data_IF_299758259035
#
_entry.id   IF_299758259035
#
_cell.length_a   1.000
_cell.length_b   1.000
_cell.length_c   1.000
_cell.angle_alpha   90.00
_cell.angle_beta   90.00
_cell.angle_gamma   90.00
#
_symmetry.space_group_name_H-M   'P 1'
#
loop_
_entity.id
_entity.type
_entity.pdbx_description
1 polymer ?
#
# COMPACT_ATOMS: atom_id res chain seq x y z
N UNK A 1 -18.89 47.76 29.40
CA UNK A 1 -19.71 47.96 28.49
C UNK A 1 -20.03 46.32 27.31
N UNK A 2 -20.86 45.48 27.44
CA UNK A 2 -21.68 44.24 26.74
C UNK A 2 -22.33 44.89 25.35
N UNK A 3 -21.54 44.64 24.18
CA UNK A 3 -23.11 44.43 23.18
C UNK A 3 -23.23 42.92 23.16
N UNK A 4 -24.50 42.31 22.94
CA UNK A 4 -25.27 41.07 22.75
C UNK A 4 -25.17 40.56 21.07
N UNK A 5 -25.06 39.40 21.35
CA UNK A 5 -25.43 38.52 20.02
C UNK A 5 -26.39 38.07 20.13
N UNK A 6 -27.29 38.59 18.86
CA UNK A 6 -28.84 38.13 18.69
C UNK A 6 -28.53 36.59 17.52
N UNK A 7 -29.37 35.72 18.15
CA UNK A 7 -29.23 34.49 17.32
C UNK A 7 -30.42 34.67 16.09
N UNK A 8 -30.08 33.36 15.08
CA UNK A 8 -31.32 33.22 13.95
C UNK A 8 -31.08 31.64 14.21
N UNK A 9 -32.13 31.06 14.55
CA UNK A 9 -32.48 29.80 14.55
C UNK A 9 -33.18 29.13 13.21
N UNK A 10 -32.86 28.02 12.45
CA UNK A 10 -33.84 28.09 11.35
C UNK A 10 -33.69 26.52 11.45
N UNK A 11 -34.99 25.63 11.99
CA UNK A 11 -35.39 24.57 11.63
C UNK A 11 -34.96 23.45 11.04
N UNK A 12 -35.20 22.52 11.34
CA UNK A 12 -35.12 20.80 10.71
C UNK A 12 -36.25 20.41 10.31
N UNK A 13 -36.32 19.67 9.13
CA UNK A 13 -37.10 19.87 7.79
C UNK A 13 -36.89 17.74 8.23
N UNK A 14 -37.55 16.77 8.48
CA UNK A 14 -37.87 15.61 8.64
C UNK A 14 -38.43 14.96 6.94
N UNK A 15 -37.58 14.15 6.89
CA UNK A 15 -38.69 13.94 6.03
C UNK A 15 -38.54 12.31 5.32
N UNK A 16 -39.27 11.13 6.06
CA UNK A 16 -39.46 9.94 5.90
C UNK A 16 -39.51 9.40 4.36
N UNK A 17 -38.72 7.85 4.73
CA UNK A 17 -38.88 7.27 3.20
C UNK A 17 -39.86 6.35 3.57
N UNK A 18 -40.93 6.54 2.26
CA UNK A 18 -42.30 5.59 2.29
C UNK A 18 -41.80 3.96 1.83
N UNK A 19 -42.15 2.90 2.47
CA UNK A 19 -42.19 1.73 1.66
C UNK A 19 -42.54 1.29 0.69
N UNK A 20 -42.50 0.51 -0.28
CA UNK A 20 -42.93 0.09 -1.76
C UNK A 20 -42.54 -1.13 -2.17
N UNK A 21 -43.54 -2.07 -1.88
CA UNK A 21 -43.25 -3.61 -1.67
C UNK A 21 -43.73 -3.97 -3.06
N UNK A 22 -43.40 -4.69 -3.92
CA UNK A 22 -43.98 -5.81 -4.83
C UNK A 22 -42.34 -6.85 -5.32
N UNK A 23 -42.56 -7.77 -5.77
CA UNK A 23 -43.34 -8.60 -5.84
C UNK A 23 -42.98 -10.15 -6.40
N UNK A 24 -43.19 -11.25 -6.27
CA UNK A 24 -42.64 -12.47 -6.84
C UNK A 24 -43.11 -12.90 -8.48
N UNK A 25 -41.86 -13.88 -8.86
CA UNK A 25 -42.69 -14.69 -9.80
C UNK A 25 -41.01 -15.57 -10.16
N UNK A 26 -40.75 -17.08 -10.00
CA UNK A 26 -40.81 -18.26 -10.07
C UNK A 26 -40.93 -18.65 -11.45
N UNK A 27 -40.00 -19.58 -12.06
CA UNK A 27 -39.91 -20.94 -12.83
C UNK A 27 -40.22 -20.96 -14.42
N UNK A 28 -39.35 -21.77 -14.74
CA UNK A 28 -39.82 -22.75 -15.38
C UNK A 28 -38.72 -23.58 -16.39
N UNK A 29 -38.82 -25.15 -16.36
CA UNK A 29 -37.86 -25.92 -16.51
C UNK A 29 -38.30 -26.38 -17.50
N UNK A 30 -37.38 -27.51 -18.61
CA UNK A 30 -37.63 -28.57 -19.47
C UNK A 30 -36.93 -28.12 -21.30
N UNK A 31 -36.96 -28.77 -21.49
CA UNK A 31 -36.15 -30.48 -21.77
C UNK A 31 -35.57 -30.72 -22.91
N UNK A 32 -34.71 -31.88 -22.98
CA UNK A 32 -34.04 -32.75 -23.86
C UNK A 32 -34.99 -32.58 -25.70
N UNK A 33 -34.51 -33.10 -26.42
CA UNK A 33 -34.24 -34.19 -26.73
C UNK A 33 -33.06 -34.65 -27.90
N UNK A 34 -32.31 -35.82 -28.27
CA UNK A 34 -31.57 -36.10 -29.09
C UNK A 34 -31.68 -36.81 -30.56
N UNK A 35 -31.00 -36.78 -31.70
CA UNK A 35 -31.60 -37.48 -33.15
C UNK A 35 -29.97 -37.66 -33.29
N UNK A 36 -29.04 -38.65 -33.65
CA UNK A 36 -28.69 -39.33 -34.76
C UNK A 36 -29.55 -40.17 -35.58
N UNK A 37 -29.63 -40.99 -36.48
CA UNK A 37 -27.66 -41.47 -36.93
C UNK A 37 -27.80 -41.85 -38.50
N UNK A 38 -26.74 -42.88 -38.47
CA UNK A 38 -25.77 -43.43 -39.43
C UNK A 38 -26.19 -42.90 -41.89
N UNK A 39 -25.22 -43.14 -42.57
CA UNK A 39 -24.22 -44.37 -42.33
C UNK A 39 -24.08 -43.93 -43.91
N UNK A 40 -22.89 -44.78 -44.33
CA UNK A 40 -22.46 -45.43 -45.68
C UNK A 40 -21.81 -44.78 -46.85
N UNK A 41 -21.00 -44.92 -47.78
CA UNK A 41 -19.99 -46.39 -47.59
C UNK A 41 -19.19 -45.78 -49.35
N UNK A 42 -18.03 -45.87 -49.06
CA UNK A 42 -17.46 -46.37 -51.06
C UNK A 42 -16.15 -46.75 -50.51
N UNK A 43 -15.81 -48.19 -51.35
CA UNK A 43 -14.70 -48.94 -51.39
C UNK A 43 -13.53 -48.21 -52.40
N UNK A 44 -12.72 -48.85 -52.72
CA UNK A 44 -12.05 -49.41 -53.82
C UNK A 44 -10.77 -48.72 -54.23
N UNK A 45 -9.59 -49.18 -54.42
CA UNK A 45 -8.44 -50.10 -54.58
C UNK A 45 -7.15 -49.11 -55.54
N UNK A 46 -6.23 -50.34 -55.16
CA UNK A 46 -5.08 -50.58 -55.30
C UNK A 46 -4.28 -50.08 -56.78
N UNK A 47 -3.30 -49.38 -56.96
CA UNK A 47 -2.35 -49.97 -57.75
C UNK A 47 -1.38 -49.03 -58.91
N UNK A 48 -0.31 -48.62 -58.32
CA UNK A 48 0.54 -47.90 -59.10
C UNK A 48 1.78 -48.99 -60.02
N UNK A 49 2.10 -49.07 -61.14
CA UNK A 49 3.36 -48.19 -60.54
C UNK A 49 3.80 -47.11 -62.08
N UNK A 50 4.44 -46.22 -61.70
CA UNK A 50 6.18 -45.89 -61.98
C UNK A 50 6.41 -45.55 -63.20
N UNK A 51 6.48 -44.68 -63.91
CA UNK A 51 7.35 -43.99 -64.61
C UNK A 51 7.89 -42.85 -64.38
N UNK A 52 8.98 -43.29 -63.77
CA UNK A 52 9.87 -41.97 -63.67
C UNK A 52 11.08 -41.27 -64.64
N UNK A 53 10.75 -39.98 -65.34
CA UNK A 53 11.15 -39.05 -66.17
C UNK A 53 11.75 -37.85 -65.56
N UNK A 54 13.35 -37.70 -65.63
CA UNK A 54 13.60 -36.34 -65.06
C UNK A 54 12.69 -35.02 -64.52
N UNK A 55 13.08 -34.93 -63.23
CA UNK A 55 12.64 -33.82 -62.52
C UNK A 55 14.10 -33.75 -61.53
N UNK A 56 14.51 -32.72 -62.27
CA UNK A 56 16.16 -32.00 -61.43
C UNK A 56 15.50 -31.62 -59.55
N UNK A 57 16.77 -31.55 -58.93
CA UNK A 57 16.24 -31.69 -57.44
C UNK A 57 16.24 -30.07 -57.36
N UNK A 58 14.42 -30.03 -56.54
CA UNK A 58 14.05 -29.23 -56.03
C UNK A 58 15.18 -28.12 -54.65
N UNK A 59 15.54 -27.13 -55.06
CA UNK A 59 16.27 -26.39 -54.68
C UNK A 59 15.25 -26.92 -52.94
N UNK A 60 16.24 -27.03 -52.12
CA UNK A 60 15.70 -26.71 -50.68
C UNK A 60 15.04 -25.13 -50.53
N UNK A 61 14.19 -25.59 -50.05
CA UNK A 61 13.34 -24.09 -49.14
C UNK A 61 13.59 -24.47 -47.97
N UNK A 62 15.10 -23.84 -47.57
CA UNK A 62 15.51 -23.94 -46.55
C UNK A 62 14.06 -22.46 -45.93
N UNK A 63 13.12 -22.84 -45.49
CA UNK A 63 12.13 -21.71 -44.75
C UNK A 63 13.61 -21.15 -43.33
N UNK A 64 14.25 -20.22 -44.25
CA UNK A 64 14.86 -19.29 -43.05
C UNK A 64 14.35 -18.17 -43.10
N UNK A 65 13.25 -18.68 -42.04
CA UNK A 65 12.59 -17.31 -41.23
C UNK A 65 13.75 -16.56 -40.85
N UNK A 66 13.62 -15.00 -41.85
CA UNK A 66 14.71 -13.75 -41.69
C UNK A 66 14.75 -14.26 -39.84
N UNK A 67 16.08 -13.99 -39.26
CA UNK A 67 16.12 -13.44 -38.03
C UNK A 67 15.75 -12.22 -37.94
N UNK A 68 14.63 -10.99 -38.46
CA UNK A 68 14.23 -10.08 -38.19
C UNK A 68 13.15 -10.08 -37.40
N UNK A 69 13.07 -10.92 -36.21
CA UNK A 69 11.94 -10.33 -34.88
C UNK A 69 12.23 -9.43 -34.84
N UNK A 70 12.23 -8.21 -35.63
CA UNK A 70 11.68 -7.13 -34.97
C UNK A 70 11.25 -6.37 -33.70
N UNK A 71 12.13 -6.23 -32.81
CA UNK A 71 11.84 -6.35 -31.36
C UNK A 71 10.32 -5.25 -31.01
N UNK A 72 9.50 -6.11 -30.71
CA UNK A 72 8.20 -4.86 -30.68
C UNK A 72 8.15 -4.08 -30.17
N UNK A 73 9.23 -3.30 -29.74
CA UNK A 73 9.77 -2.25 -28.83
C UNK A 73 10.11 -1.08 -29.65
N UNK A 74 10.59 -1.54 -31.45
CA UNK A 74 10.89 -0.46 -32.16
C UNK A 74 9.02 -0.16 -33.20
N UNK A 75 8.27 -0.75 -32.22
CA UNK A 75 6.82 -0.72 -33.34
C UNK A 75 6.19 0.60 -32.82
N UNK A 76 6.11 1.25 -31.22
CA UNK A 76 5.55 1.92 -30.59
C UNK A 76 5.63 2.06 -29.20
N UNK A 77 6.29 3.07 -28.53
CA UNK A 77 6.57 3.40 -27.27
C UNK A 77 5.64 3.22 -26.18
N UNK A 78 4.08 3.22 -26.96
CA UNK A 78 2.76 2.98 -26.31
C UNK A 78 2.15 1.34 -26.06
N UNK A 79 2.81 0.66 -26.59
CA UNK A 79 2.37 -0.85 -26.68
C UNK A 79 2.15 -1.44 -25.65
N UNK A 80 1.29 -2.04 -24.84
CA UNK A 80 0.97 -2.56 -23.77
C UNK A 80 1.50 -3.79 -23.75
N UNK A 81 2.40 -4.30 -22.90
CA UNK A 81 3.00 -5.65 -22.81
C UNK A 81 2.48 -6.46 -21.30
N UNK A 82 1.48 -7.45 -21.29
CA UNK A 82 1.34 -7.80 -19.87
C UNK A 82 2.93 -8.36 -18.68
N UNK A 83 3.69 -8.94 -19.61
CA UNK A 83 4.98 -8.56 -18.67
C UNK A 83 5.75 -7.85 -18.34
N UNK A 84 5.43 -6.43 -18.45
CA UNK A 84 6.52 -5.53 -18.02
C UNK A 84 5.50 -4.98 -17.04
N UNK A 85 6.23 -4.56 -16.22
CA UNK A 85 5.77 -2.84 -15.16
C UNK A 85 5.46 -1.64 -16.00
N UNK A 86 3.96 -1.24 -16.27
CA UNK A 86 3.39 -0.05 -16.86
C UNK A 86 4.26 1.24 -16.14
N UNK A 87 5.05 1.85 -16.94
CA UNK A 87 5.92 3.29 -16.50
C UNK A 87 4.71 4.28 -15.97
N UNK A 88 4.76 4.26 -14.89
CA UNK A 88 3.80 5.20 -14.15
C UNK A 88 3.81 6.67 -14.57
N UNK A 89 3.23 7.84 -15.85
CA UNK A 89 3.30 8.39 -15.90
C UNK A 89 3.41 9.45 -15.07
N UNK A 90 3.21 10.12 -14.15
CA UNK A 90 4.06 10.69 -12.93
C UNK A 90 5.11 10.13 -12.23
N UNK A 91 5.44 11.03 -11.61
CA UNK A 91 6.70 11.35 -10.79
C UNK A 91 6.21 10.16 -9.52
N UNK A 92 8.08 9.24 -9.21
CA UNK A 92 8.22 8.34 -8.60
C UNK A 92 9.13 8.84 -7.07
N UNK A 93 8.82 8.91 -6.31
CA UNK A 93 9.92 8.85 -4.89
C UNK A 93 11.02 7.63 -4.69
N UNK A 94 11.89 7.58 -4.80
CA UNK A 94 12.72 6.43 -4.61
C UNK A 94 12.79 5.19 -2.92
N UNK A 95 11.70 4.29 -3.15
CA UNK A 95 11.51 3.60 -1.76
C UNK A 95 13.36 3.68 -1.10
N UNK A 96 13.88 3.89 -1.56
CA UNK A 96 15.44 3.79 -0.13
C UNK A 96 15.99 1.78 -0.44
N UNK A 97 14.98 1.39 -0.54
CA UNK A 97 14.97 -0.39 -0.84
C UNK A 97 15.31 -0.97 -2.16
N UNK A 98 16.48 -1.44 -2.43
CA UNK A 98 16.51 -1.66 -4.30
C UNK A 98 15.08 -3.17 -4.77
N UNK A 99 15.73 -3.66 -3.55
CA UNK A 99 14.29 -5.16 -3.35
C UNK A 99 13.04 -5.09 -3.72
N UNK A 100 12.53 -3.82 -2.94
CA UNK A 100 11.07 -3.66 -3.12
C UNK A 100 11.62 -2.12 -4.80
N UNK A 101 12.35 -1.62 -5.09
CA UNK A 101 12.24 -0.34 -6.00
C UNK A 101 12.28 -1.60 -7.41
N UNK A 102 13.08 -2.65 -7.69
CA UNK A 102 12.78 -3.63 -8.73
C UNK A 102 11.07 -3.98 -8.73
N UNK A 103 10.26 -3.89 -7.76
CA UNK A 103 8.99 -4.27 -7.99
C UNK A 103 7.93 -3.48 -8.31
N UNK A 104 8.21 -2.21 -7.79
CA UNK A 104 7.02 -0.70 -7.92
C UNK A 104 7.26 -0.56 -9.99
N UNK A 105 6.28 -0.41 -10.13
CA UNK A 105 5.80 0.44 -11.03
C UNK A 105 6.66 1.79 -11.10
N UNK A 106 7.68 1.77 -12.04
CA UNK A 106 8.47 3.51 -12.10
C UNK A 106 9.74 3.30 -11.28
N UNK A 107 9.94 2.19 -10.63
CA UNK A 107 11.36 1.80 -9.65
C UNK A 107 10.92 2.55 -8.24
N UNK A 108 9.71 3.22 -7.99
CA UNK A 108 9.78 4.32 -6.86
C UNK A 108 7.85 4.11 -6.28
N UNK A 109 8.01 4.88 -5.10
CA UNK A 109 6.63 5.42 -4.82
C UNK A 109 5.91 6.15 -5.74
N UNK A 110 4.66 5.90 -6.32
CA UNK A 110 3.87 6.73 -7.33
C UNK A 110 3.57 8.22 -6.20
N UNK A 111 3.74 9.42 -7.01
CA UNK A 111 3.84 10.82 -6.40
C UNK A 111 2.11 11.23 -6.72
N UNK A 112 1.30 11.78 -6.35
CA UNK A 112 -0.32 12.01 -6.96
C UNK A 112 -1.07 10.80 -6.97
N UNK A 113 -1.07 9.85 -6.23
CA UNK A 113 -1.74 8.80 -6.45
C UNK A 113 -1.40 7.83 -5.28
N UNK A 114 -2.71 7.37 -5.40
CA UNK A 114 -2.64 6.03 -3.49
C UNK A 114 -2.41 4.95 -3.51
N UNK A 115 -1.49 5.04 -2.81
CA UNK A 115 -0.80 3.73 -1.97
C UNK A 115 -1.48 3.02 -1.22
N UNK A 116 -1.89 2.04 -1.57
CA UNK A 116 -2.18 1.46 0.66
C UNK A 116 -1.23 0.43 1.14
N UNK A 117 -1.40 0.61 2.22
CA UNK A 117 -0.08 -0.35 2.91
C UNK A 117 -1.29 -1.00 3.98
N UNK A 118 -1.18 -2.17 3.54
CA UNK A 118 -2.19 -2.95 4.65
C UNK A 118 -1.81 -3.90 5.18
N UNK A 119 -2.01 -3.86 6.50
CA UNK A 119 -1.15 -4.50 7.77
C UNK A 119 -2.22 -5.17 9.13
N UNK A 120 -1.59 -6.15 9.37
CA UNK A 120 -2.31 -6.90 10.98
C UNK A 120 -2.85 -6.18 12.07
N UNK A 121 -1.99 -5.06 12.36
CA UNK A 121 -1.92 -4.34 13.11
C UNK A 121 -0.86 -3.14 12.95
N UNK A 122 -1.20 -2.33 13.59
CA UNK A 122 -0.01 -1.36 13.95
C UNK A 122 1.93 -1.67 14.25
N UNK A 123 2.81 -1.46 13.61
CA UNK A 123 3.90 -1.76 14.16
C UNK A 123 4.53 -3.00 13.09
N UNK A 124 4.17 -2.86 12.08
CA UNK A 124 4.32 -4.16 11.18
C UNK A 124 5.85 -3.26 10.11
N UNK A 125 6.54 -2.29 11.12
CA UNK A 125 7.37 -1.57 10.34
C UNK A 125 7.07 -0.21 9.30
N UNK A 126 5.98 0.24 8.98
CA UNK A 126 4.97 0.66 7.85
C UNK A 126 6.12 1.97 8.05
N UNK A 127 6.45 2.81 9.25
CA UNK A 127 7.16 4.47 8.66
C UNK A 127 8.28 4.09 8.72
N UNK A 128 9.30 3.05 9.39
CA UNK A 128 10.20 2.38 8.45
C UNK A 128 10.77 1.95 7.71
N UNK A 129 9.97 1.77 6.90
CA UNK A 129 9.52 0.96 4.98
C UNK A 129 9.81 2.32 4.44
N UNK A 130 8.89 3.62 5.16
CA UNK A 130 8.73 4.94 4.14
C UNK A 130 9.65 6.19 4.38
N UNK A 131 10.77 5.88 5.75
CA UNK A 131 11.66 6.90 6.04
C UNK A 131 12.68 6.95 5.30
N UNK A 132 13.22 5.75 4.33
CA UNK A 132 13.97 6.41 3.03
C UNK A 132 13.23 7.73 2.14
N UNK A 133 11.91 7.46 1.66
CA UNK A 133 11.31 7.96 0.85
C UNK A 133 10.89 9.88 1.50
N UNK A 134 11.11 9.17 2.45
CA UNK A 134 10.22 10.62 3.56
C UNK A 134 11.54 11.73 3.77
N UNK A 135 12.54 11.10 4.00
CA UNK A 135 13.56 11.75 4.27
C UNK A 135 14.22 13.05 2.62
N UNK A 136 14.09 12.10 1.59
CA UNK A 136 13.92 12.71 0.35
C UNK A 136 12.98 13.52 -0.37
N UNK A 137 11.60 13.76 0.44
CA UNK A 137 11.28 14.97 0.26
C UNK A 137 11.59 16.43 0.73
N UNK A 138 10.64 17.24 -0.54
CA UNK A 138 11.11 18.44 -0.40
C UNK A 138 10.98 19.30 1.16
N UNK A 139 12.16 19.74 1.94
CA UNK A 139 12.20 20.16 3.06
C UNK A 139 11.38 21.08 3.61
N UNK A 140 10.93 21.91 2.87
CA UNK A 140 9.91 23.27 2.71
C UNK A 140 8.59 22.78 3.11
N UNK A 141 8.49 21.46 2.58
CA UNK A 141 6.73 20.84 2.83
C UNK A 141 6.37 19.98 4.05
N UNK A 142 5.08 20.46 4.54
CA UNK A 142 4.63 19.25 5.70
C UNK A 142 4.86 17.74 5.18
N UNK A 143 5.37 16.84 6.08
CA UNK A 143 4.45 15.51 6.44
C UNK A 143 3.66 15.13 7.36
N UNK A 144 2.22 15.10 6.41
CA UNK A 144 1.59 15.06 7.58
C UNK A 144 0.75 13.55 8.15
N UNK A 145 0.56 13.27 9.22
CA UNK A 145 0.33 12.06 10.52
C UNK A 145 -0.92 11.80 10.65
N UNK A 146 -1.95 11.86 9.54
CA UNK A 146 -3.27 11.91 9.77
C UNK A 146 -4.04 10.72 10.79
N UNK A 147 -4.44 10.79 11.97
CA UNK A 147 -5.17 9.44 12.22
C UNK A 147 -3.96 7.98 12.86
N UNK A 148 -2.79 8.34 12.94
CA UNK A 148 -1.89 7.68 13.49
C UNK A 148 -2.52 7.06 14.63
N UNK A 149 -2.38 5.57 14.61
CA UNK A 149 -2.50 4.26 16.05
C UNK A 149 -2.12 5.06 17.48
N UNK A 150 -0.75 5.69 17.42
CA UNK A 150 -0.05 5.91 18.61
C UNK A 150 0.56 7.64 18.34
N UNK A 151 1.25 7.69 19.03
CA UNK A 151 1.44 9.26 19.17
C UNK A 151 3.20 9.18 18.51
N UNK A 152 3.49 10.39 17.78
CA UNK A 152 4.53 10.07 17.13
C UNK A 152 5.64 10.41 17.91
N UNK A 153 6.67 9.54 17.28
CA UNK A 153 8.03 9.74 19.06
C UNK A 153 8.76 10.59 18.05
N UNK A 154 9.25 11.55 18.32
CA UNK A 154 9.65 12.86 17.86
C UNK A 154 11.07 12.88 17.75
N UNK A 155 11.37 12.16 18.67
CA UNK A 155 13.31 11.86 18.76
C UNK A 155 13.49 10.97 17.82
N UNK A 156 12.33 9.62 17.33
CA UNK A 156 12.90 8.97 16.17
C UNK A 156 12.80 9.52 14.94
N UNK A 157 11.92 10.83 14.65
CA UNK A 157 11.22 11.30 13.58
C UNK A 157 12.66 12.38 13.62
N UNK A 158 13.09 13.23 14.35
CA UNK A 158 15.10 13.44 14.11
C UNK A 158 16.02 12.65 13.62
N UNK A 159 15.93 11.43 14.45
CA UNK A 159 17.08 10.43 14.01
C UNK A 159 16.59 10.26 12.50
N UNK A 160 15.60 10.42 11.87
CA UNK A 160 16.01 10.04 10.41
C UNK A 160 15.97 11.19 9.60
N UNK A 161 16.18 12.67 10.26
CA UNK A 161 16.68 13.55 9.55
C UNK A 161 15.50 14.03 8.86
N UNK A 162 14.14 14.26 8.58
CA UNK A 162 13.42 15.41 8.53
C UNK A 162 13.18 16.23 9.54
N UNK A 163 13.62 17.49 8.93
CA UNK A 163 13.05 18.48 10.03
C UNK A 163 11.94 18.30 11.11
N UNK A 164 11.84 18.36 12.32
CA UNK A 164 10.66 17.50 13.27
C UNK A 164 9.60 19.15 13.16
N UNK A 165 9.92 20.79 12.50
CA UNK A 165 8.99 21.51 11.95
C UNK A 165 8.17 20.97 11.49
N UNK A 166 8.14 20.29 10.11
CA UNK A 166 7.51 19.45 9.03
C UNK A 166 6.68 18.88 9.34
N UNK A 167 6.71 17.98 10.65
CA UNK A 167 5.77 16.92 10.99
C UNK A 167 4.50 17.58 11.28
N UNK A 168 3.18 17.61 10.85
CA UNK A 168 2.00 18.07 10.76
C UNK A 168 1.08 16.63 11.84
N UNK A 169 1.23 16.39 12.96
CA UNK A 169 0.33 15.69 13.67
C UNK A 169 -1.44 16.11 13.66
N UNK A 170 -2.54 15.30 13.03
CA UNK A 170 -3.48 15.65 12.89
C UNK A 170 -4.64 14.60 13.46
N UNK A 171 -5.16 14.59 14.31
CA UNK A 171 -6.28 13.75 15.32
C UNK A 171 -7.65 14.32 15.31
N UNK A 172 -8.38 14.26 14.38
CA UNK A 172 -9.72 15.37 13.90
C UNK A 172 -10.27 13.66 15.16
N UNK A 173 -11.59 14.35 15.85
CA UNK A 173 -12.42 13.40 16.93
C UNK A 173 -13.33 12.60 15.89
N UNK A 174 -13.73 12.93 15.24
CA UNK A 174 -14.90 12.26 13.77
C UNK A 174 -14.38 11.82 12.53
N UNK A 175 -15.09 10.85 12.12
CA UNK A 175 -14.37 10.31 11.03
C UNK A 175 -14.39 11.22 9.80
N UNK A 176 -15.35 11.53 9.55
CA UNK A 176 -16.21 12.79 8.81
C UNK A 176 -14.83 13.73 8.37
N UNK A 177 -14.35 14.36 9.29
CA UNK A 177 -13.81 15.58 9.82
C UNK A 177 -12.03 14.95 9.18
N UNK A 178 -11.77 13.95 9.46
CA UNK A 178 -10.65 13.21 9.17
C UNK A 178 -10.57 12.78 7.64
N UNK A 179 -11.35 12.50 6.93
CA UNK A 179 -11.96 12.38 5.70
C UNK A 179 -11.83 13.83 4.79
N UNK A 180 -12.61 14.62 5.96
CA UNK A 180 -12.54 16.00 4.77
C UNK A 180 -11.07 16.59 5.27
N UNK A 181 -10.27 16.71 6.42
CA UNK A 181 -8.99 17.12 6.17
C UNK A 181 -8.00 15.78 5.22
N UNK A 182 -7.92 14.98 5.01
CA UNK A 182 -7.56 14.44 3.73
C UNK A 182 -7.89 14.69 2.69
N UNK A 183 -9.03 15.24 2.25
CA UNK A 183 -8.98 15.94 1.24
C UNK A 183 -8.92 17.13 0.72
N UNK A 184 -8.38 18.07 2.00
CA UNK A 184 -8.30 19.26 2.15
C UNK A 184 -6.34 19.12 1.86
N UNK A 185 -5.96 18.33 2.53
CA UNK A 185 -4.56 18.27 2.75
C UNK A 185 -4.12 17.99 1.09
N UNK A 186 -4.87 17.35 0.76
CA UNK A 186 -4.40 16.31 -1.43
C UNK A 186 -4.62 17.57 -1.81
N UNK A 187 -5.75 18.67 -1.62
CA UNK A 187 -6.33 19.59 -2.37
C UNK A 187 -6.02 20.60 -2.52
N UNK A 188 -4.85 21.35 -1.52
CA UNK A 188 -3.87 21.87 -1.52
C UNK A 188 -2.74 21.81 -2.12
N UNK A 189 -2.40 20.62 -2.21
CA UNK A 189 -0.95 20.37 -3.12
C UNK A 189 0.33 20.69 -1.95
N UNK A 190 -0.09 21.84 -0.74
CA UNK A 190 1.29 22.16 -0.10
C UNK A 190 1.73 21.01 1.16
N UNK A 191 1.48 19.84 0.96
CA UNK A 191 2.11 18.94 1.81
C UNK A 191 3.62 17.91 0.79
N UNK A 192 4.29 17.57 1.56
CA UNK A 192 5.16 16.43 0.29
C UNK A 192 4.50 15.43 0.66
N UNK A 193 3.84 14.59 2.00
CA UNK A 193 3.21 13.33 2.11
C UNK A 193 2.00 13.88 3.42
N UNK A 194 1.58 12.92 2.37
CA UNK A 194 0.34 12.28 3.88
C UNK A 194 0.01 10.84 4.16
N UNK A 195 0.25 10.44 5.18
CA UNK A 195 0.05 8.83 5.58
C UNK A 195 -1.21 9.60 6.32
N UNK A 196 -2.75 8.48 5.91
CA UNK A 196 -3.84 8.58 6.93
C UNK A 196 -4.03 7.03 6.98
N UNK A 197 -3.96 6.71 8.77
CA UNK A 197 -4.72 5.79 8.79
C UNK A 197 -5.87 5.36 9.36
N UNK A 198 -6.92 4.57 8.62
CA UNK A 198 -8.34 4.59 8.96
C UNK A 198 -8.87 3.18 8.48
N UNK A 199 -9.50 2.38 9.34
CA UNK A 199 -10.10 1.42 9.46
C UNK A 199 -11.10 0.99 8.43
N UNK A 200 -11.88 1.52 8.61
CA UNK A 200 -13.28 1.13 7.95
C UNK A 200 -13.62 2.54 7.08
N UNK A 201 -13.32 2.76 5.57
CA UNK A 201 -13.70 3.71 4.73
C UNK A 201 -14.27 3.03 3.79
N UNK A 202 -14.99 3.75 2.92
CA UNK A 202 -16.02 3.31 2.02
C UNK A 202 -15.54 3.62 0.21
N UNK A 203 -15.35 2.70 -0.65
CA UNK A 203 -15.18 2.87 -1.85
C UNK A 203 -15.61 4.34 -2.13
N UNK A 204 -16.23 4.35 -2.17
CA UNK A 204 -16.70 5.99 -2.83
C UNK A 204 -15.44 7.26 -2.35
N UNK A 205 -15.55 7.23 -0.67
CA UNK A 205 -14.25 7.84 -0.28
C UNK A 205 -12.85 8.00 -0.64
N UNK A 206 -13.03 6.49 -0.81
CA UNK A 206 -11.40 6.20 -1.71
C UNK A 206 -11.39 7.00 -2.42
N UNK A 207 -12.34 6.67 -3.63
CA UNK A 207 -11.93 7.02 -4.55
C UNK A 207 -12.12 8.43 -4.89
N UNK A 208 -12.83 9.68 -3.72
CA UNK A 208 -12.75 10.58 -4.01
C UNK A 208 -11.35 11.06 -3.72
N UNK A 209 -10.61 10.55 -2.27
CA UNK A 209 -9.49 10.45 -1.83
C UNK A 209 -8.20 10.55 -3.21
N UNK A 210 -8.23 9.58 -3.56
CA UNK A 210 -7.49 9.42 -5.16
C UNK A 210 -7.56 10.14 -6.33
N UNK A 211 -8.71 10.88 -6.18
CA UNK A 211 -8.77 11.65 -7.43
C UNK A 211 -8.20 13.42 -6.84
N UNK A 212 -8.30 13.23 -5.45
CA UNK A 212 -8.58 14.60 -4.79
C UNK A 212 -6.41 14.99 -4.79
N UNK A 213 -6.19 13.52 -4.94
CA UNK A 213 -4.50 13.19 -4.91
C UNK A 213 -4.03 13.66 -6.22
N UNK A 214 -4.56 13.17 -7.12
CA UNK A 214 -4.09 13.34 -8.70
C UNK A 214 -3.87 14.76 -9.00
N UNK A 215 -3.29 15.45 -9.71
CA UNK A 215 -2.78 16.78 -10.26
C UNK A 215 -1.68 17.52 -9.19
N UNK A 216 -1.39 16.82 -8.24
CA UNK A 216 -0.52 17.28 -6.80
C UNK A 216 0.91 16.06 -6.96
N UNK A 217 1.96 16.86 -6.37
CA UNK A 217 3.26 16.00 -6.13
C UNK A 217 3.50 15.45 -4.63
N UNK A 218 2.02 14.91 -4.24
CA UNK A 218 1.97 14.46 -2.86
C UNK A 218 2.22 13.28 -2.87
N UNK A 219 2.92 12.69 -2.02
CA UNK A 219 3.12 11.25 -1.79
C UNK A 219 2.21 10.56 -0.86
N UNK A 220 1.06 9.55 -1.11
CA UNK A 220 -0.36 9.74 -0.62
C UNK A 220 -0.49 8.22 -0.17
N UNK A 221 -0.02 8.08 1.08
CA UNK A 221 -0.61 6.31 2.34
C UNK A 221 -1.32 6.40 3.03
N UNK A 222 -2.45 5.34 2.43
CA UNK A 222 -3.32 4.94 3.17
C UNK A 222 -3.02 4.04 3.76
N UNK A 223 -3.19 3.53 5.08
CA UNK A 223 -2.68 2.71 5.99
C UNK A 223 -3.92 1.77 6.54
N UNK A 224 -4.30 0.66 6.30
CA UNK A 224 -5.49 -0.01 6.31
C UNK A 224 -5.81 -1.39 7.03
N UNK A 225 -6.27 -2.06 7.85
CA UNK A 225 -6.33 -3.29 8.04
C UNK A 225 -6.04 -4.14 7.01
N UNK A 226 -5.17 -5.44 7.45
CA UNK A 226 -6.14 -6.24 6.43
C UNK A 226 -6.07 -6.97 5.71
N UNK A 227 -7.43 -6.83 6.67
CA UNK A 227 -8.85 -7.50 6.49
C UNK A 227 -9.38 -6.49 5.12
N UNK A 228 -9.18 -5.36 4.69
CA UNK A 228 -9.03 -4.72 3.41
C UNK A 228 -8.43 -5.64 2.20
N UNK A 229 -7.70 -6.10 2.55
CA UNK A 229 -7.21 -6.73 1.16
C UNK A 229 -8.27 -7.30 0.15
N UNK A 230 -9.18 -7.38 0.72
CA UNK A 230 -10.16 -8.88 -0.37
C UNK A 230 -11.13 -7.58 -0.76
N UNK A 231 -11.63 -6.37 -0.54
CA UNK A 231 -12.30 -4.93 -0.67
C UNK A 231 -11.66 -4.43 -1.82
N UNK A 232 -13.54 -3.85 -2.66
CA UNK A 232 -12.49 -3.08 -3.69
C UNK A 232 -11.55 -1.98 -3.36
N UNK A 233 -10.73 -1.45 -4.18
CA UNK A 233 -10.41 -0.38 -3.88
C UNK A 233 -9.31 0.43 -5.32
N UNK A 234 -9.58 2.08 -5.06
CA UNK A 234 -8.91 2.29 -6.38
C UNK A 234 -7.54 2.41 -6.61
N UNK A 235 -7.14 2.24 -5.44
CA UNK A 235 -5.46 2.32 -5.20
C UNK A 235 -4.66 1.22 -6.16
N UNK A 236 -4.10 2.09 -7.33
CA UNK A 236 -3.07 1.16 -8.10
C UNK A 236 -2.04 0.50 -7.27
N UNK A 237 -1.51 1.40 -6.74
CA UNK A 237 -0.14 0.14 -5.51
C UNK A 237 -1.10 -0.08 -4.15
N UNK A 238 -1.16 -1.32 -3.80
CA UNK A 238 -1.50 -1.72 -2.62
C UNK A 238 -0.98 -2.85 -2.25
N UNK A 239 -0.21 -3.13 -0.76
CA UNK A 239 0.79 -4.27 -0.50
C UNK A 239 0.29 -4.50 1.21
N UNK A 240 0.60 -5.55 1.39
CA UNK A 240 0.39 -5.82 2.18
C UNK A 240 1.93 -5.74 3.08
N UNK A 241 2.09 -5.61 4.74
CA UNK A 241 3.36 -5.26 5.25
C UNK A 241 2.77 -6.41 6.49
N UNK A 242 4.13 -7.39 6.81
CA UNK A 242 4.30 -8.31 8.05
C UNK A 242 5.49 -8.14 8.12
N UNK A 243 5.44 -7.95 9.45
CA UNK A 243 6.83 -7.89 10.43
C UNK A 243 7.44 -9.15 10.26
N UNK A 244 8.68 -9.02 10.14
CA UNK A 244 9.67 -10.16 10.23
C UNK A 244 10.95 -9.78 10.61
N UNK A 245 11.79 -10.91 11.22
CA UNK A 245 12.86 -10.77 12.02
C UNK A 245 13.98 -9.68 10.74
N UNK A 246 14.71 -8.57 11.53
CA UNK A 246 15.22 -8.08 10.90
C UNK A 246 14.88 -7.01 9.79
N UNK A 247 13.19 -7.18 9.41
CA UNK A 247 13.01 -6.29 8.84
C UNK A 247 11.34 -6.13 8.24
N UNK A 248 10.68 -6.05 7.20
CA UNK A 248 9.20 -6.23 6.92
C UNK A 248 9.46 -7.27 5.98
N UNK A 249 8.51 -8.48 5.61
CA UNK A 249 7.69 -8.97 4.68
C UNK A 249 6.28 -7.91 3.50
N UNK A 250 7.09 -7.63 2.62
CA UNK A 250 6.00 -6.76 1.82
C UNK A 250 5.39 -7.64 0.51
N UNK A 251 3.96 -8.03 0.38
CA UNK A 251 3.13 -8.45 -0.39
C UNK A 251 2.44 -7.37 -1.35
N UNK A 252 2.81 -8.01 -2.68
CA UNK A 252 1.88 -6.96 -3.50
C UNK A 252 0.91 -8.15 -4.09
N UNK A 253 -0.21 -7.19 -3.34
CA UNK A 253 -1.76 -7.38 -3.90
C UNK A 253 -2.26 -6.59 -5.12
N UNK A 254 -2.01 -5.20 -5.27
CA UNK A 254 -2.00 -4.54 -6.50
C UNK A 254 -0.78 -3.83 -7.34
N UNK A 255 -0.30 -4.11 -8.34
CA UNK A 255 0.51 -3.50 -9.10
C UNK A 255 -0.36 -2.75 -10.33
N UNK A 256 0.34 -2.07 -11.13
CA UNK A 256 -0.08 -2.32 -12.75
C UNK A 256 1.25 -2.73 -12.73
N UNK A 257 1.23 -3.66 -14.09
CA UNK A 257 1.82 -4.80 -14.89
C UNK A 257 1.79 -6.04 -14.45
N UNK A 258 2.25 -6.92 -14.66
CA UNK A 258 2.65 -8.36 -13.64
C UNK A 258 2.44 -8.67 -12.41
N UNK A 259 1.78 -9.91 -12.00
CA UNK A 259 1.11 -10.04 -10.72
C UNK A 259 2.74 -10.77 -10.06
N UNK A 260 3.06 -10.50 -8.56
CA UNK A 260 3.86 -11.15 -8.29
C UNK A 260 3.17 -11.63 -6.66
N UNK A 261 3.55 -13.04 -6.54
CA UNK A 261 2.82 -13.53 -5.29
C UNK A 261 3.76 -13.40 -4.32
N UNK A 262 4.81 -13.47 -4.24
CA UNK A 262 6.19 -14.09 -3.71
C UNK A 262 6.26 -12.83 -3.04
N UNK A 263 6.01 -12.87 -1.70
CA UNK A 263 7.00 -10.87 -0.69
C UNK A 263 8.01 -11.10 -0.78
N UNK A 264 8.43 -9.87 -1.08
CA UNK A 264 9.85 -9.07 -0.81
C UNK A 264 10.26 -8.43 0.61
N UNK A 265 11.42 -9.40 1.30
CA UNK A 265 11.55 -8.94 2.12
C UNK A 265 12.63 -7.57 2.14
N UNK A 266 12.28 -6.57 2.87
CA UNK A 266 12.91 -5.18 3.32
C UNK A 266 13.56 -5.14 4.33
N UNK A 267 14.98 -5.25 3.96
CA UNK A 267 15.62 -5.44 5.97
C UNK A 267 15.38 -3.36 6.40
N UNK A 268 15.06 -3.64 7.82
CA UNK A 268 15.13 -2.40 8.05
C UNK A 268 16.17 -2.52 9.39
N UNK A 269 16.83 -1.45 9.02
CA UNK A 269 18.19 -0.90 9.72
C UNK A 269 17.22 -0.19 11.50
N UNK A 270 17.57 -0.94 12.71
CA UNK A 270 17.12 -0.69 13.55
C UNK A 270 17.95 0.13 14.63
N UNK A 271 19.65 0.18 13.76
CA UNK A 271 20.43 0.70 14.39
C UNK A 271 20.83 2.57 14.68
N UNK A 272 19.62 3.11 13.28
CA UNK A 272 20.04 4.39 13.33
C UNK A 272 18.96 4.94 14.71
N UNK A 273 18.03 4.05 15.37
CA UNK A 273 17.58 4.97 16.54
C UNK A 273 18.94 5.56 17.35
N UNK A 274 18.29 6.57 17.65
CA UNK A 274 19.44 7.25 18.92
C UNK A 274 18.96 6.10 20.20
N UNK A 275 19.71 5.80 20.92
CA UNK A 275 19.69 4.36 22.23
C UNK A 275 18.36 5.49 22.79
N UNK A 276 17.27 4.34 22.79
CA UNK A 276 15.49 4.72 23.43
C UNK A 276 15.95 5.15 24.83
N UNK A 277 17.17 5.30 25.38
CA UNK A 277 17.45 5.60 27.16
C UNK A 277 18.92 6.51 26.50
N UNK A 278 19.17 7.68 26.97
CA UNK A 278 20.53 7.60 27.92
C UNK A 278 20.77 6.97 28.57
N UNK A 279 22.15 6.21 27.91
CA UNK A 279 23.05 5.32 28.64
C UNK A 279 22.71 6.05 29.91
N UNK A 280 21.88 5.00 30.83
CA UNK A 280 22.14 5.59 32.96
C UNK A 280 22.94 4.34 33.17
N UNK A 281 24.09 3.75 32.71
CA UNK A 281 25.45 2.87 32.89
C UNK A 281 25.92 3.95 33.85
N UNK A 282 25.72 5.25 33.42
CA UNK A 282 26.74 6.35 34.46
C UNK A 282 25.68 7.12 35.33
N UNK A 283 24.49 6.81 35.11
CA UNK A 283 23.47 7.56 36.43
C UNK A 283 23.98 6.78 37.75
N UNK A 284 24.16 7.64 38.83
CA UNK A 284 24.78 6.89 39.93
C UNK A 284 23.13 6.79 40.21
N UNK A 285 23.00 4.96 40.55
CA UNK A 285 21.94 4.54 41.01
C UNK A 285 22.11 5.19 42.21
N UNK A 286 20.61 5.55 42.79
CA UNK A 286 20.59 6.08 44.34
C UNK A 286 20.39 4.92 44.88
N UNK A 287 21.46 4.01 45.11
CA UNK A 287 21.65 3.03 46.00
C UNK A 287 20.79 3.43 47.10
N UNK A 288 19.63 3.62 48.00
CA UNK A 288 19.12 3.34 49.30
C UNK A 288 20.44 3.99 50.31
N UNK A 289 21.42 4.72 50.67
CA UNK A 289 21.98 4.96 51.80
C UNK A 289 21.18 3.87 53.01
N UNK A 290 22.16 2.75 53.24
CA UNK A 290 21.93 1.61 54.36
C UNK A 290 21.23 3.00 55.30
N UNK A 291 20.57 2.78 55.87
CA UNK A 291 20.26 3.51 57.51
C UNK A 291 21.16 2.94 58.30
N UNK A 292 21.66 3.83 58.92
CA UNK A 292 22.59 4.01 60.20
C UNK A 292 22.64 3.60 61.27
N UNK A 293 23.09 1.86 61.28
CA UNK A 293 22.59 1.10 62.64
C UNK A 293 22.45 2.36 63.66
N UNK A 294 21.86 2.00 64.17
CA UNK A 294 21.53 2.76 65.82
C UNK A 294 22.66 2.30 66.47
N UNK A 295 23.93 2.81 67.89
CA UNK A 295 24.48 2.23 68.46
C UNK A 295 23.42 1.20 69.30
N UNK A 296 23.88 0.38 70.01
CA UNK A 296 22.86 -0.40 70.73
C UNK A 296 23.68 0.04 71.94
N UNK A 297 22.36 0.68 72.56
CA UNK A 297 22.52 0.52 74.47
C UNK A 297 23.36 -0.13 74.94
N UNK A 298 24.77 -0.35 75.67
CA UNK A 298 24.59 -1.14 76.88
C UNK A 298 23.89 -1.32 77.73
N UNK A 299 23.31 -2.64 78.23
CA UNK A 299 22.58 -2.77 78.91
C UNK A 299 23.43 -3.07 80.12
N UNK A 300 22.78 -2.48 81.37
CA UNK A 300 23.33 -2.00 82.15
C UNK A 300 23.44 -3.87 83.44
N UNK A 301 24.33 -4.35 83.72
CA UNK A 301 24.73 -5.43 84.31
C UNK A 301 24.71 -5.21 85.54
N UNK A 302 23.07 -5.21 86.55
CA UNK A 302 23.44 -4.66 87.93
C UNK A 302 23.56 -6.36 88.67
N UNK A 303 24.30 -6.98 88.92
CA UNK A 303 25.11 -7.83 89.48
C UNK A 303 24.40 -7.71 91.04
N UNK A 304 23.97 -8.45 91.74
CA UNK A 304 23.82 -8.97 93.23
C UNK A 304 23.94 -7.93 94.26
#
# INVERSE_FOLDING_TARGET
>A
MPIPISGSDVAVGSISPTTRTSSSASSTQARHRAGQPSDQSALKTTVQPELQADLQPAAQLTNQVPAHATSLDALHPALWRGSQLVRHAGHCVDTGHPALSAELPGGGWPQGSLTELLTAGPGAGELRLLQSALARLPAQQPIVLLQPPHIPHIAAWRAWQPAPERLLWLRPTQANDALWAADQVLRSGCCAALLFWARNIRPESLRRLHVAAQGSDTLFFMLRPLSAASQSSPAPLRLTLKAAAGGVEVGITKRRGPARDQPVHVALDISALPPLYPDVSDAPMDLRTPVAAEPRRAAHVLAH
#
